data_IF_742470914506
#
_entry.id   IF_742470914506
#
_cell.length_a   1.000
_cell.length_b   1.000
_cell.length_c   1.000
_cell.angle_alpha   90.00
_cell.angle_beta   90.00
_cell.angle_gamma   90.00
#
_symmetry.space_group_name_H-M   'P 1'
#
loop_
_entity.id
_entity.type
_entity.pdbx_description
1 polymer ?
#
# COMPACT_ATOMS: atom_id res chain seq x y z
N UNK A 1 2.14 -1.06 -7.56
CA UNK A 1 2.55 0.15 -7.42
C UNK A 1 3.72 -0.03 -7.35
N UNK A 2 4.87 1.43 -7.10
CA UNK A 2 6.15 1.50 -7.33
C UNK A 2 6.83 2.64 -6.29
N UNK A 3 7.74 2.50 -5.55
CA UNK A 3 8.27 3.43 -5.10
C UNK A 3 9.87 2.81 -5.27
N UNK A 4 11.00 3.76 -3.82
CA UNK A 4 12.21 4.09 -4.17
C UNK A 4 12.83 3.92 -2.93
N UNK A 5 13.55 2.79 -2.84
CA UNK A 5 14.33 2.52 -1.55
C UNK A 5 15.13 3.65 -1.15
N UNK A 6 15.94 3.59 0.25
CA UNK A 6 16.82 4.71 0.70
C UNK A 6 18.99 4.30 -0.59
N UNK A 7 18.68 3.15 -0.60
CA UNK A 7 19.98 2.68 -1.31
C UNK A 7 19.08 2.34 -2.91
N UNK A 8 17.95 3.33 -3.53
CA UNK A 8 17.61 3.40 -5.07
C UNK A 8 17.35 1.96 -5.44
N UNK A 9 16.53 1.05 -4.87
CA UNK A 9 16.40 -0.10 -5.50
C UNK A 9 14.42 0.63 -5.91
N UNK A 10 14.18 0.01 -7.06
CA UNK A 10 12.77 -0.05 -6.84
C UNK A 10 11.96 -1.14 -6.06
N UNK A 11 11.16 -0.40 -5.01
CA UNK A 11 10.18 -1.36 -4.49
C UNK A 11 8.54 -1.40 -5.24
N UNK A 12 8.72 -2.66 -5.33
CA UNK A 12 6.96 -2.64 -6.40
C UNK A 12 6.30 -3.71 -5.42
N UNK A 13 5.20 -2.79 -5.32
CA UNK A 13 3.91 -4.02 -4.97
C UNK A 13 2.95 -4.28 -5.87
N UNK A 14 2.84 -5.83 -5.43
CA UNK A 14 2.48 -6.74 -7.13
C UNK A 14 0.77 -6.76 -6.09
N UNK A 15 -0.29 -6.36 -7.11
CA UNK A 15 -1.66 -6.76 -6.86
C UNK A 15 -1.92 -8.39 -6.98
N UNK A 16 -2.94 -8.98 -6.12
CA UNK A 16 -3.09 -10.70 -6.09
C UNK A 16 -4.11 -10.80 -7.29
N UNK A 17 -4.30 -12.28 -7.40
CA UNK A 17 -5.43 -12.69 -7.99
C UNK A 17 -6.68 -11.52 -7.32
N UNK A 18 -7.84 -11.26 -7.90
CA UNK A 18 -8.93 -11.34 -7.54
C UNK A 18 -9.75 -11.63 -6.62
N UNK A 19 -9.75 -13.15 -7.02
CA UNK A 19 -10.77 -14.67 -5.61
C UNK A 19 -9.58 -14.64 -4.56
N UNK A 20 -8.32 -14.44 -4.55
CA UNK A 20 -7.63 -15.55 -3.72
C UNK A 20 -7.08 -14.30 -2.67
N UNK A 21 -7.23 -14.11 -1.55
CA UNK A 21 -6.82 -13.36 -0.27
C UNK A 21 -5.52 -13.41 -0.38
N UNK A 22 -4.46 -12.37 0.49
CA UNK A 22 -3.53 -12.81 0.88
C UNK A 22 -2.30 -12.99 -0.14
N UNK A 23 -2.28 -13.18 -1.53
CA UNK A 23 -1.32 -13.44 -2.21
C UNK A 23 -0.17 -12.21 -2.84
N UNK A 24 -0.90 -11.33 -2.35
CA UNK A 24 0.12 -10.24 -2.95
C UNK A 24 1.30 -10.10 -3.24
N UNK A 25 2.24 -9.78 -3.47
CA UNK A 25 3.80 -10.05 -3.29
C UNK A 25 4.64 -8.30 -3.06
N UNK A 26 5.05 -8.28 -2.61
CA UNK A 26 6.32 -6.92 -2.77
C UNK A 26 7.55 -7.62 -3.08
N UNK A 27 8.10 -7.09 -4.00
CA UNK A 27 9.33 -7.18 -5.18
C UNK A 27 10.38 -6.23 -5.00
N UNK A 28 11.32 -6.85 -5.25
CA UNK A 28 12.46 -5.79 -5.22
C UNK A 28 13.20 -5.56 -6.54
N UNK A 29 13.57 -4.44 -7.36
CA UNK A 29 14.66 -4.51 -8.54
C UNK A 29 15.59 -3.59 -8.08
N UNK A 30 16.94 -3.92 -9.15
CA UNK A 30 17.75 -2.91 -9.04
C UNK A 30 17.70 -2.46 -10.50
N UNK A 31 18.02 -0.85 -10.80
CA UNK A 31 17.52 -0.60 -11.87
C UNK A 31 18.89 -0.72 -12.31
N UNK A 32 19.95 -0.87 -12.16
CA UNK A 32 21.73 -0.99 -12.84
C UNK A 32 21.43 -2.55 -13.09
N UNK A 33 20.78 -3.51 -12.77
CA UNK A 33 21.06 -4.97 -13.09
C UNK A 33 19.38 -5.42 -14.34
N UNK A 34 18.42 -4.52 -13.72
CA UNK A 34 17.03 -4.86 -14.50
C UNK A 34 17.39 -4.87 -16.18
N UNK A 35 17.03 -6.10 -16.53
CA UNK A 35 16.95 -6.35 -18.05
C UNK A 35 15.46 -6.52 -18.04
N UNK A 36 14.54 -5.52 -19.13
CA UNK A 36 13.13 -5.61 -19.54
C UNK A 36 12.93 -6.43 -20.30
N UNK A 37 13.49 -7.40 -21.07
CA UNK A 37 13.41 -8.44 -21.54
C UNK A 37 13.26 -10.22 -21.09
N UNK A 38 14.11 -9.65 -20.16
CA UNK A 38 13.73 -10.46 -18.75
C UNK A 38 13.45 -10.13 -17.34
N UNK A 39 12.61 -9.66 -17.20
CA UNK A 39 12.26 -9.10 -15.56
C UNK A 39 12.32 -9.97 -14.60
N UNK A 40 13.46 -10.14 -13.83
CA UNK A 40 14.16 -10.36 -12.51
C UNK A 40 14.21 -9.66 -11.22
N UNK A 41 13.41 -9.95 -10.46
CA UNK A 41 13.44 -9.60 -9.07
C UNK A 41 14.33 -9.90 -8.33
N UNK A 42 15.59 -9.07 -6.99
CA UNK A 42 16.38 -9.64 -6.03
C UNK A 42 15.75 -10.32 -5.58
N UNK A 43 14.23 -9.67 -4.52
CA UNK A 43 13.83 -10.41 -4.29
C UNK A 43 12.16 -10.41 -3.91
N UNK A 44 11.46 -11.43 -3.30
CA UNK A 44 10.29 -11.32 -3.60
C UNK A 44 9.54 -12.13 -2.32
N UNK A 45 8.74 -11.38 -1.36
CA UNK A 45 7.98 -11.90 -0.83
C UNK A 45 6.26 -11.95 -0.47
N UNK A 46 6.24 -13.19 0.06
CA UNK A 46 4.58 -12.70 0.20
C UNK A 46 4.48 -12.24 1.40
N UNK A 47 3.29 -11.28 1.35
CA UNK A 47 2.99 -9.88 2.44
C UNK A 47 1.77 -10.80 3.19
N UNK A 48 0.72 -11.54 2.67
CA UNK A 48 -0.71 -11.23 3.30
C UNK A 48 -1.71 -11.71 3.44
N UNK A 49 -1.47 -9.68 2.17
CA UNK A 49 -2.36 -9.08 2.03
C UNK A 49 -2.72 -9.42 0.34
N UNK A 50 -3.84 -8.70 0.39
CA UNK A 50 -4.56 -9.40 -1.34
C UNK A 50 -4.21 -8.38 -2.13
N UNK A 51 -4.27 -7.28 -2.13
CA UNK A 51 -3.77 -6.20 -3.22
C UNK A 51 -3.59 -5.28 -2.83
N UNK A 52 -2.12 -5.23 -3.20
CA UNK A 52 -1.40 -4.09 -2.63
C UNK A 52 -1.27 -2.67 -3.66
N UNK A 53 -2.27 -2.15 -3.99
CA UNK A 53 -2.70 -0.73 -4.56
C UNK A 53 -2.20 0.20 -4.56
N UNK A 54 -1.50 0.82 -3.51
CA UNK A 54 -0.54 1.89 -3.13
C UNK A 54 0.79 1.53 -2.52
N UNK A 55 1.50 1.62 -2.19
CA UNK A 55 3.10 1.93 -1.61
C UNK A 55 3.58 3.20 -1.91
N UNK A 56 4.36 3.41 -0.34
CA UNK A 56 5.16 4.57 -0.02
C UNK A 56 6.29 4.31 0.96
N UNK A 57 7.24 4.88 1.26
CA UNK A 57 8.40 5.21 1.54
C UNK A 57 8.04 6.78 2.21
N UNK A 58 8.18 6.24 3.99
CA UNK A 58 8.46 7.26 4.43
C UNK A 58 9.53 7.87 4.66
N UNK A 59 10.31 9.20 4.66
CA UNK A 59 11.47 10.31 3.98
C UNK A 59 12.00 10.70 5.53
N UNK A 60 10.70 10.31 6.45
CA UNK A 60 10.91 10.63 7.84
C UNK A 60 11.23 9.66 8.89
N UNK A 61 10.25 8.70 8.80
CA UNK A 61 10.42 7.74 9.62
C UNK A 61 11.15 6.39 9.46
N UNK A 62 11.50 6.09 8.24
CA UNK A 62 11.86 5.09 7.02
C UNK A 62 11.45 3.83 7.32
N UNK A 63 9.82 4.13 6.99
CA UNK A 63 9.00 3.02 7.20
C UNK A 63 8.32 2.69 5.57
N UNK A 64 8.08 1.68 5.63
CA UNK A 64 7.35 1.39 4.61
C UNK A 64 5.65 1.38 4.64
N UNK A 65 5.00 2.14 3.57
CA UNK A 65 3.39 2.16 4.11
C UNK A 65 2.54 1.51 2.67
N UNK A 66 1.62 0.78 2.31
CA UNK A 66 1.21 0.37 1.42
C UNK A 66 -0.37 0.32 1.80
N UNK A 67 -1.03 0.56 0.47
CA UNK A 67 -2.56 0.25 0.93
C UNK A 67 -2.95 -1.07 -0.02
N UNK A 68 -3.81 -1.97 1.12
CA UNK A 68 -4.56 -2.80 0.80
C UNK A 68 -5.96 -3.02 0.03
N UNK A 69 -6.53 -3.12 -0.99
CA UNK A 69 -7.52 -3.20 -2.12
C UNK A 69 -8.68 -4.24 -1.58
N UNK A 70 -8.16 -5.38 -1.17
CA UNK A 70 -8.58 -6.29 -0.60
C UNK A 70 -9.66 -6.82 -1.85
N UNK A 71 -9.68 -7.02 -3.56
CA UNK A 71 -11.39 -7.14 -4.08
C UNK A 71 -11.93 -8.63 -3.22
N UNK A 72 -11.68 -9.52 -2.88
CA UNK A 72 -12.27 -10.81 -2.54
C UNK A 72 -13.01 -10.49 -1.01
N UNK A 73 -12.47 -9.46 -0.72
CA UNK A 73 -13.20 -9.34 1.05
C UNK A 73 -12.45 -7.65 1.41
N UNK A 74 -13.44 -6.65 0.86
CA UNK A 74 -12.98 -5.42 0.82
C UNK A 74 -13.12 -4.63 2.79
N UNK A 75 -13.69 -5.76 3.54
CA UNK A 75 -13.52 -4.98 4.27
C UNK A 75 -11.82 -5.20 5.45
N UNK A 76 -11.49 -6.22 4.74
CA UNK A 76 -9.76 -6.74 4.96
C UNK A 76 -8.61 -5.62 4.28
N UNK A 77 -9.62 -4.56 3.57
CA UNK A 77 -8.75 -3.23 2.77
C UNK A 77 -8.59 -2.30 3.77
N UNK A 78 -7.86 -1.68 3.62
CA UNK A 78 -6.94 -0.76 4.51
C UNK A 78 -5.48 -0.20 4.38
N UNK A 79 -5.16 0.85 4.99
CA UNK A 79 -3.85 1.26 5.25
C UNK A 79 -2.82 0.38 6.29
N UNK A 80 -1.59 0.16 5.73
CA UNK A 80 -0.83 -0.72 6.17
C UNK A 80 0.54 -0.20 6.66
N UNK A 81 1.17 -0.35 7.40
CA UNK A 81 2.92 -0.76 8.07
C UNK A 81 3.34 -1.86 7.14
N UNK A 82 4.93 -1.91 6.42
CA UNK A 82 5.27 -2.50 5.87
C UNK A 82 6.89 -2.99 7.15
N UNK A 83 6.94 -4.19 7.63
CA UNK A 83 8.08 -4.31 8.04
C UNK A 83 9.15 -5.43 7.08
N UNK A 84 10.34 -5.38 6.89
CA UNK A 84 11.21 -6.14 5.90
C UNK A 84 12.11 -6.02 6.83
N UNK A 85 12.22 -7.75 7.15
CA UNK A 85 13.66 -8.60 7.88
C UNK A 85 14.11 -9.40 7.10
N UNK A 86 15.51 -9.61 6.62
CA UNK A 86 15.85 -10.66 5.69
C UNK A 86 14.75 -10.91 4.91
N UNK A 87 14.25 -12.09 4.93
CA UNK A 87 13.62 -12.95 3.75
C UNK A 87 12.30 -13.06 4.59
N UNK A 88 11.90 -11.81 5.02
CA UNK A 88 10.26 -11.88 5.27
C UNK A 88 9.79 -10.43 5.19
N UNK A 89 8.26 -10.58 4.94
CA UNK A 89 7.89 -9.02 5.53
C UNK A 89 6.53 -9.37 6.25
N UNK A 90 6.43 -8.57 7.04
CA UNK A 90 5.66 -8.56 8.05
C UNK A 90 4.48 -7.40 7.78
N UNK A 91 3.37 -7.31 8.28
CA UNK A 91 2.09 -5.95 8.23
C UNK A 91 1.27 -5.96 9.47
N UNK A 92 1.17 -4.53 9.32
CA UNK A 92 0.15 -4.25 10.23
C UNK A 92 -0.74 -3.44 10.03
N UNK A 93 -2.23 -3.45 9.95
CA UNK A 93 -3.34 -2.67 9.58
C UNK A 93 -3.13 -1.52 10.32
N UNK A 94 -3.13 -0.28 9.87
CA UNK A 94 -3.03 0.44 10.42
C UNK A 94 -4.68 1.37 10.65
N UNK A 95 -4.78 1.16 9.50
CA UNK A 95 -6.60 2.02 9.46
C UNK A 95 -7.29 0.96 8.63
N UNK A 96 -8.42 0.81 8.49
CA UNK A 96 -9.41 0.35 7.32
C UNK A 96 -9.80 1.60 6.81
N UNK A 97 -9.77 1.27 5.30
CA UNK A 97 -10.22 2.23 4.66
C UNK A 97 -10.77 1.88 3.37
N UNK A 98 -11.80 2.03 2.91
CA UNK A 98 -12.84 1.63 1.67
C UNK A 98 -11.92 1.79 0.28
N UNK A 99 -11.56 0.97 -0.44
CA UNK A 99 -10.94 0.43 -1.76
C UNK A 99 -9.72 1.76 -1.54
N UNK A 100 -8.83 1.70 -0.79
CA UNK A 100 -7.45 2.83 -0.79
C UNK A 100 -6.82 2.27 -2.32
N UNK A 101 -6.04 3.62 -2.83
CA UNK A 101 -5.45 2.84 -4.01
C UNK A 101 -3.78 3.56 -4.20
N UNK A 102 -3.69 4.52 -3.87
CA UNK A 102 -2.88 5.15 -3.61
C UNK A 102 -1.89 6.24 -2.65
N UNK A 103 -0.60 5.91 -2.25
CA UNK A 103 -0.13 6.76 -0.94
C UNK A 103 0.87 7.61 -1.72
N UNK A 104 0.97 8.41 -0.84
CA UNK A 104 2.45 9.55 -0.70
C UNK A 104 2.43 10.25 0.17
N UNK A 105 3.91 10.05 0.86
CA UNK A 105 4.09 11.44 1.95
C UNK A 105 4.72 12.88 1.39
N UNK A 106 4.33 14.32 2.17
CA UNK A 106 4.74 15.01 1.72
C UNK A 106 5.91 15.46 2.51
N UNK A 107 6.26 16.76 2.08
CA UNK A 107 7.94 17.18 2.72
C UNK A 107 8.31 16.78 4.36
N UNK A 108 7.05 17.18 4.93
CA UNK A 108 6.89 17.27 6.41
C UNK A 108 6.32 15.65 6.95
N UNK A 109 6.62 14.80 5.98
CA UNK A 109 6.27 13.32 6.58
C UNK A 109 4.85 13.29 6.82
N UNK A 110 3.29 13.84 6.14
CA UNK A 110 2.05 14.14 6.09
C UNK A 110 1.96 12.95 5.49
N UNK A 111 0.96 11.88 5.28
CA UNK A 111 0.62 10.59 4.24
C UNK A 111 -0.53 11.26 3.84
N UNK A 112 -0.76 11.28 2.60
CA UNK A 112 -1.70 11.35 1.46
C UNK A 112 -2.62 10.10 1.60
N UNK A 113 -3.77 9.97 1.32
CA UNK A 113 -4.19 8.47 0.74
C UNK A 113 -5.41 8.49 -0.68
N UNK A 114 -5.25 8.76 -1.57
CA UNK A 114 -6.28 8.02 -2.54
C UNK A 114 -7.43 7.29 -1.93
N UNK A 115 -8.86 7.11 -1.91
CA UNK A 115 -9.60 6.04 -1.66
C UNK A 115 -10.40 6.21 -2.72
N UNK A 116 -10.80 5.24 -3.14
CA UNK A 116 -12.03 4.88 -4.18
C UNK A 116 -13.36 5.53 -3.64
N UNK A 117 -13.69 4.73 -2.34
CA UNK A 117 -14.92 4.64 -1.58
C UNK A 117 -15.96 3.70 -2.54
N UNK A 118 -17.12 3.47 -1.63
CA UNK A 118 -17.99 2.60 -2.11
C UNK A 118 -19.43 3.11 -2.27
N UNK A 119 -20.23 3.50 -3.47
CA UNK A 119 -21.05 4.47 -3.66
C UNK A 119 -22.29 3.72 -3.00
N UNK A 120 -23.32 4.65 -2.27
CA UNK A 120 -24.38 4.40 -1.46
C UNK A 120 -25.60 4.19 -2.62
N UNK A 121 -26.40 3.33 -2.58
CA UNK A 121 -27.36 2.62 -2.96
C UNK A 121 -28.13 3.44 -4.07
N UNK A 122 -28.47 4.64 -3.41
CA UNK A 122 -29.22 5.66 -3.96
C UNK A 122 -28.47 6.71 -4.86
N UNK A 123 -27.01 6.34 -5.09
CA UNK A 123 -26.32 7.21 -5.76
C UNK A 123 -26.66 7.52 -6.95
N UNK A 124 -26.76 8.96 -8.20
CA UNK A 124 -27.07 9.04 -9.06
C UNK A 124 -26.23 9.70 -10.37
N UNK A 125 -25.77 9.49 -11.35
CA UNK A 125 -24.98 10.30 -12.57
C UNK A 125 -25.47 11.49 -12.26
N UNK A 126 -24.38 12.02 -11.92
CA UNK A 126 -24.03 13.59 -11.86
C UNK A 126 -23.85 13.66 -9.94
N UNK A 127 -23.94 12.53 -9.24
CA UNK A 127 -23.44 12.82 -7.75
C UNK A 127 -22.05 12.70 -7.77
N UNK A 128 -21.35 13.69 -6.97
CA UNK A 128 -20.16 13.28 -6.44
C UNK A 128 -19.80 12.18 -6.02
N UNK A 129 -18.40 11.50 -6.52
CA UNK A 129 -17.99 9.83 -6.19
C UNK A 129 -17.94 9.91 -4.49
N UNK A 130 -18.15 8.87 -3.83
CA UNK A 130 -17.61 8.86 -2.88
C UNK A 130 -15.99 8.49 -2.72
N UNK A 131 -15.21 9.04 -3.44
CA UNK A 131 -13.92 8.97 -3.51
C UNK A 131 -13.29 10.43 -2.77
N UNK A 132 -12.24 9.82 -1.95
CA UNK A 132 -11.73 10.93 -1.30
C UNK A 132 -10.38 11.11 -1.13
N UNK A 133 -9.81 12.16 -0.85
CA UNK A 133 -8.46 12.37 -0.28
C UNK A 133 -8.03 12.35 1.21
N UNK A 134 -7.83 11.40 1.93
CA UNK A 134 -7.54 11.02 3.34
C UNK A 134 -5.89 12.03 3.44
N UNK A 135 -5.88 12.69 4.42
CA UNK A 135 -4.18 13.20 4.93
C UNK A 135 -4.48 12.68 6.26
N UNK A 136 -3.53 11.68 6.53
CA UNK A 136 -3.20 10.86 7.82
C UNK A 136 -1.49 11.09 8.52
N UNK A 137 -1.69 11.98 9.90
CA UNK A 137 -0.65 12.41 10.26
C UNK A 137 0.48 10.89 10.84
N UNK A 138 1.35 10.98 10.32
CA UNK A 138 2.11 9.58 10.09
C UNK A 138 2.76 9.82 11.59
N UNK A 139 2.85 10.63 12.55
CA UNK A 139 3.48 10.75 14.01
C UNK A 139 2.34 9.97 14.24
N UNK A 140 0.91 9.82 14.47
CA UNK A 140 0.01 9.14 14.98
C UNK A 140 -0.02 7.68 15.05
N UNK A 141 0.47 7.44 13.78
CA UNK A 141 -0.04 5.58 13.45
C UNK A 141 1.43 4.82 13.75
N UNK A 142 1.86 5.74 14.68
CA UNK A 142 2.82 5.04 16.15
C UNK A 142 2.15 4.96 17.55
N UNK A 143 1.36 5.47 17.56
CA UNK A 143 0.79 5.64 18.82
C UNK A 143 0.25 4.32 19.81
N UNK A 144 -0.19 4.06 21.17
CA UNK A 144 -0.84 3.12 21.42
C UNK A 144 -1.81 3.43 20.74
N UNK A 145 -2.82 2.21 20.66
CA UNK A 145 -4.46 2.37 20.41
C UNK A 145 -5.16 2.70 21.64
N UNK A 146 -5.48 3.55 21.14
CA UNK A 146 -6.46 4.31 22.59
C UNK A 146 -7.92 3.74 22.33
N UNK A 147 -8.40 2.59 23.16
CA UNK A 147 -9.32 2.14 23.86
C UNK A 147 -10.69 2.57 23.41
#
# INVERSE_FOLDING_TARGET
>A
PIAVSEDNKLVVGQMGEVTVPGDSLLTIYDPKTFNPDEPKAEKSWKTGLSDIAGLAYSPKTKKWYCSDFAWAKPEDGGLFELTIEGDKVTTKKLASLDKPTALAFDKDGNLYVAVFGTAPKDWKEGDMTPGKLLMIDAAQLGGPATE
#
